data_IF_841081766061
#
_entry.id   IF_841081766061
#
_cell.length_a   1.000
_cell.length_b   1.000
_cell.length_c   1.000
_cell.angle_alpha   90.00
_cell.angle_beta   90.00
_cell.angle_gamma   90.00
#
_symmetry.space_group_name_H-M   'P 1'
#
loop_
_entity.id
_entity.type
_entity.pdbx_description
1 polymer ?
#
# COMPACT_ATOMS: atom_id res chain seq x y z
N UNK A 1 -29.72 -2.66 3.59
CA UNK A 1 -28.58 -1.83 4.13
C UNK A 1 -27.59 -2.69 3.47
N UNK A 2 -26.67 -2.62 2.22
CA UNK A 2 -25.74 -3.41 1.68
C UNK A 2 -24.88 -2.32 1.51
N UNK A 3 -23.81 -3.17 2.03
CA UNK A 3 -22.10 -2.91 2.17
C UNK A 3 -21.84 -3.45 0.91
N UNK A 4 -22.17 -2.84 -0.30
CA UNK A 4 -21.52 -3.37 -1.63
C UNK A 4 -20.20 -3.10 -1.63
N UNK A 5 -19.67 -4.71 -1.99
CA UNK A 5 -18.44 -4.56 -2.23
C UNK A 5 -18.28 -3.85 -3.21
N UNK A 6 -17.35 -2.95 -2.81
CA UNK A 6 -16.42 -2.22 -4.57
C UNK A 6 -16.04 -3.25 -5.14
N UNK A 7 -16.06 -3.45 -6.60
CA UNK A 7 -15.94 -4.42 -7.47
C UNK A 7 -14.16 -3.81 -7.38
N UNK A 8 -13.08 -4.68 -7.42
CA UNK A 8 -11.53 -3.93 -7.65
C UNK A 8 -11.53 -3.41 -8.95
N UNK A 9 -12.58 -3.95 -10.06
CA UNK A 9 -12.79 -3.60 -11.70
C UNK A 9 -13.34 -2.64 -11.79
N UNK A 10 -13.67 -1.08 -10.78
CA UNK A 10 -14.02 0.07 -10.98
C UNK A 10 -12.98 1.28 -10.15
N UNK A 11 -11.97 0.42 -10.14
CA UNK A 11 -10.80 1.68 -10.58
C UNK A 11 -10.64 1.94 -11.70
N UNK A 12 -10.60 3.55 -11.94
CA UNK A 12 -10.45 3.85 -13.48
C UNK A 12 -9.37 3.61 -14.10
N UNK A 13 -9.39 2.74 -15.28
CA UNK A 13 -8.42 2.30 -15.49
C UNK A 13 -6.93 3.21 -15.74
N UNK A 14 -5.98 2.95 -14.32
CA UNK A 14 -4.58 3.49 -14.23
C UNK A 14 -4.04 3.23 -15.58
N UNK A 15 -4.69 4.13 -16.62
CA UNK A 15 -3.17 4.98 -17.51
C UNK A 15 -2.20 5.07 -16.19
N UNK A 16 -1.21 4.04 -16.60
CA UNK A 16 0.06 3.92 -15.91
C UNK A 16 0.89 5.68 -17.00
N UNK A 17 0.40 6.37 -16.07
CA UNK A 17 1.85 7.28 -16.11
C UNK A 17 2.97 7.07 -16.06
N UNK A 18 4.03 6.52 -17.14
CA UNK A 18 5.35 5.73 -17.33
C UNK A 18 6.36 6.21 -16.37
N UNK A 19 6.49 6.01 -15.31
CA UNK A 19 7.65 6.65 -14.41
C UNK A 19 8.63 6.28 -14.62
N UNK A 20 9.52 7.06 -15.36
CA UNK A 20 10.76 6.69 -15.84
C UNK A 20 11.87 6.26 -15.22
N UNK A 21 11.91 6.88 -13.80
CA UNK A 21 12.58 6.10 -12.58
C UNK A 21 12.33 4.79 -12.66
N UNK A 22 13.13 3.31 -12.69
CA UNK A 22 13.03 2.40 -12.37
C UNK A 22 13.32 1.78 -11.24
N UNK A 23 13.84 2.47 -9.93
CA UNK A 23 13.89 2.32 -8.58
C UNK A 23 12.26 3.17 -7.98
N UNK A 24 11.70 4.17 -8.78
CA UNK A 24 10.89 4.75 -8.06
C UNK A 24 9.42 3.81 -8.40
N UNK A 25 9.55 3.01 -9.62
CA UNK A 25 8.63 2.14 -10.09
C UNK A 25 8.42 0.59 -9.21
N UNK A 26 9.56 0.45 -8.92
CA UNK A 26 9.70 -0.30 -7.84
C UNK A 26 9.42 -0.72 -6.82
N UNK A 27 9.53 0.54 -5.80
CA UNK A 27 9.49 1.04 -4.80
C UNK A 27 7.81 1.61 -4.09
N UNK A 28 7.16 1.68 -5.31
CA UNK A 28 5.70 2.14 -5.58
C UNK A 28 5.11 0.47 -5.92
N UNK A 29 5.37 -0.17 -6.46
CA UNK A 29 5.08 -1.46 -6.91
C UNK A 29 5.51 -2.76 -4.98
N UNK A 30 6.25 -2.67 -4.09
CA UNK A 30 6.41 -2.78 -3.14
C UNK A 30 6.13 -2.08 -2.10
N UNK A 31 5.61 -0.81 -1.94
CA UNK A 31 4.26 -0.28 -1.48
C UNK A 31 3.16 -0.49 -1.29
N UNK A 32 2.65 -1.07 -2.73
CA UNK A 32 1.03 -1.08 -2.78
C UNK A 32 0.75 -2.64 -2.07
N UNK A 33 1.79 -3.11 -2.45
CA UNK A 33 1.85 -4.79 -1.87
C UNK A 33 2.05 -4.65 -0.43
N UNK A 34 2.41 -4.10 0.35
CA UNK A 34 2.35 -3.70 1.69
C UNK A 34 1.23 -3.36 2.13
N UNK A 35 0.61 -2.05 1.42
CA UNK A 35 -0.46 -1.49 1.71
C UNK A 35 -1.51 -2.77 1.58
N UNK A 36 -1.98 -3.48 0.64
CA UNK A 36 -2.76 -3.93 0.57
C UNK A 36 -2.39 -5.26 1.70
N UNK A 37 -1.70 -5.89 2.08
CA UNK A 37 -1.21 -6.52 3.54
C UNK A 37 -1.73 -6.26 4.23
N UNK A 38 -1.68 -4.31 4.86
CA UNK A 38 -2.17 -4.07 6.52
C UNK A 38 -3.73 -4.00 5.80
N UNK A 39 -4.00 -3.74 4.67
CA UNK A 39 -5.59 -3.48 4.63
C UNK A 39 -6.07 -4.95 4.88
N UNK A 40 -5.66 -6.17 4.45
CA UNK A 40 -5.82 -7.63 4.79
C UNK A 40 -5.91 -7.83 6.03
N UNK A 41 -5.22 -7.59 7.08
CA UNK A 41 -4.83 -7.49 8.25
C UNK A 41 -5.63 -6.98 9.42
N UNK A 42 -6.19 -5.57 8.14
CA UNK A 42 -7.27 -4.85 9.05
C UNK A 42 -8.62 -5.51 8.85
N UNK A 43 -9.28 -6.03 7.56
CA UNK A 43 -10.27 -6.70 7.47
C UNK A 43 -10.42 -8.09 8.21
N UNK A 44 -9.27 -8.66 8.41
CA UNK A 44 -9.07 -9.68 9.45
C UNK A 44 -9.63 -9.27 10.73
N UNK A 45 -8.85 -8.24 11.54
CA UNK A 45 -9.51 -7.64 13.07
C UNK A 45 -10.68 -7.63 12.93
N UNK A 46 -11.59 -7.54 11.73
CA UNK A 46 -13.00 -7.33 11.59
C UNK A 46 -13.76 -8.85 11.62
N UNK A 47 -13.50 -9.68 11.72
CA UNK A 47 -13.58 -10.81 11.83
C UNK A 47 -14.72 -10.94 13.25
N UNK A 48 -15.86 -11.65 13.36
CA UNK A 48 -16.58 -12.24 14.33
C UNK A 48 -15.60 -13.28 15.12
N UNK A 49 -15.61 -13.28 16.67
CA UNK A 49 -15.14 -14.83 16.84
C UNK A 49 -13.44 -14.97 16.84
N UNK A 50 -12.40 -14.10 16.72
CA UNK A 50 -11.09 -14.69 16.43
C UNK A 50 -10.75 -14.79 18.14
N UNK A 51 -9.77 -16.15 17.92
CA UNK A 51 -9.44 -16.45 19.77
C UNK A 51 -8.35 -15.14 19.57
N UNK A 52 -8.10 -15.43 21.16
CA UNK A 52 -6.63 -14.47 21.59
C UNK A 52 -5.48 -15.02 20.78
N UNK A 53 -5.21 -15.62 20.56
CA UNK A 53 -3.94 -16.59 19.62
C UNK A 53 -4.05 -15.69 18.30
N UNK A 54 -5.35 -16.28 17.51
CA UNK A 54 -5.48 -15.06 16.19
C UNK A 54 -5.30 -13.93 16.43
N UNK A 55 -6.06 -13.18 17.64
CA UNK A 55 -5.67 -11.69 17.53
C UNK A 55 -4.65 -11.41 18.02
N UNK A 56 -4.01 -11.52 18.54
CA UNK A 56 -2.26 -11.70 18.83
C UNK A 56 -1.21 -11.71 17.77
N UNK A 57 -1.58 -12.83 17.04
CA UNK A 57 -0.78 -13.13 15.51
C UNK A 57 -1.37 -11.97 14.84
N UNK A 58 -2.31 -11.64 14.17
CA UNK A 58 -3.39 -10.26 13.20
C UNK A 58 -2.46 -8.90 13.77
N UNK A 59 -2.45 -8.52 14.98
CA UNK A 59 -1.72 -7.55 15.55
C UNK A 59 -0.41 -7.60 15.45
N UNK A 60 0.08 -8.89 15.71
CA UNK A 60 1.93 -8.66 15.20
C UNK A 60 2.28 -8.62 14.25
N UNK A 61 1.33 -9.17 13.26
CA UNK A 61 1.77 -9.04 11.45
C UNK A 61 1.12 -7.52 11.31
N UNK A 62 0.03 -6.97 11.86
CA UNK A 62 -0.30 -5.65 11.54
C UNK A 62 0.90 -4.56 11.74
N UNK A 63 1.59 -4.46 12.46
CA UNK A 63 2.71 -4.03 13.43
C UNK A 63 3.94 -4.31 12.42
N UNK A 64 4.25 -5.05 12.51
CA UNK A 64 5.06 -5.26 11.53
C UNK A 64 4.77 -4.68 9.69
N UNK A 65 3.53 -4.60 9.24
CA UNK A 65 3.42 -4.24 8.34
C UNK A 65 3.36 -2.45 8.26
N UNK A 66 3.20 -2.08 9.59
CA UNK A 66 2.93 -0.57 9.40
C UNK A 66 4.56 -0.06 9.82
N UNK A 67 5.53 -0.89 10.31
CA UNK A 67 7.09 -0.49 10.55
C UNK A 67 7.59 -0.64 8.96
N UNK A 68 7.17 -1.41 8.05
CA UNK A 68 7.58 -1.61 6.58
C UNK A 68 6.73 -0.69 6.01
N UNK A 69 5.68 0.03 5.92
CA UNK A 69 5.09 1.05 5.58
C UNK A 69 5.73 2.44 5.73
N UNK A 70 6.29 2.52 6.94
CA UNK A 70 6.99 3.51 7.04
C UNK A 70 8.33 3.69 6.54
N UNK A 71 9.19 2.73 6.84
CA UNK A 71 10.30 2.48 5.96
C UNK A 71 9.99 2.56 4.22
N UNK A 72 9.18 2.22 3.42
CA UNK A 72 8.58 2.04 2.24
C UNK A 72 8.23 3.71 1.87
N UNK A 73 8.01 4.50 2.74
CA UNK A 73 7.89 5.88 2.74
C UNK A 73 8.65 7.13 3.28
N UNK A 74 10.16 6.86 3.44
CA UNK A 74 11.44 7.35 4.06
C UNK A 74 11.80 8.34 2.97
N UNK A 75 12.59 9.02 3.24
CA UNK A 75 13.18 10.47 2.81
C UNK A 75 13.22 9.65 1.11
N UNK A 76 14.49 8.87 1.20
CA UNK A 76 14.70 8.08 -0.22
C UNK A 76 13.38 8.37 -1.22
N UNK A 77 12.65 8.11 -1.07
CA UNK A 77 10.99 7.40 -1.36
C UNK A 77 10.55 8.48 -2.07
N UNK A 78 10.70 9.76 -1.08
CA UNK A 78 10.04 11.07 -1.33
C UNK A 78 10.99 11.92 -2.21
N UNK A 79 12.14 11.78 -1.98
CA UNK A 79 13.12 12.37 -2.83
C UNK A 79 12.94 11.76 -4.49
N UNK A 80 12.83 10.92 -4.99
CA UNK A 80 12.48 9.85 -5.97
C UNK A 80 11.26 10.35 -6.63
N UNK A 81 9.98 10.79 -5.51
CA UNK A 81 8.51 11.11 -6.36
C UNK A 81 8.96 12.68 -6.93
N UNK A 82 10.04 13.64 -5.62
CA UNK A 82 10.37 14.80 -6.46
C UNK A 82 11.16 15.04 -7.29
N UNK A 83 12.20 14.17 -7.66
CA UNK A 83 12.89 13.99 -8.74
C UNK A 83 11.90 13.78 -10.19
N UNK A 84 10.84 13.06 -10.27
CA UNK A 84 9.90 12.50 -11.42
C UNK A 84 8.87 14.01 -11.09
N UNK A 85 8.81 14.11 -10.18
CA UNK A 85 7.53 15.52 -10.34
C UNK A 85 8.67 16.58 -11.16
N UNK A 86 9.31 16.91 -10.88
CA UNK A 86 10.21 17.94 -11.36
C UNK A 86 10.75 17.32 -13.29
N UNK A 87 10.97 16.22 -13.38
CA UNK A 87 11.49 15.47 -14.54
C UNK A 87 9.95 15.74 -15.52
N UNK A 88 8.86 15.35 -15.13
CA UNK A 88 7.37 15.49 -15.90
C UNK A 88 7.14 16.89 -16.09
N UNK A 89 7.44 17.59 -15.50
CA UNK A 89 7.39 19.18 -15.52
C UNK A 89 8.14 20.40 -16.11
N UNK A 90 8.95 19.80 -16.78
CA UNK A 90 10.45 20.46 -17.29
C UNK A 90 10.21 19.68 -19.11
N UNK A 91 8.86 19.00 -19.39
CA UNK A 91 8.46 18.75 -20.66
C UNK A 91 7.56 19.31 -21.07
#
# INVERSE_FOLDING_TARGET
MQVTDLPVDSLPTYRPISIKDRTLNTLISELGIECQRAITLIHQLQLPNLSDSQLVDVLAELNASAIHLHAHCGDDFQDLIADELENISSE
#
